data_IF_048122822288
#
_entry.id   IF_048122822288
#
_cell.length_a   1.000
_cell.length_b   1.000
_cell.length_c   1.000
_cell.angle_alpha   90.00
_cell.angle_beta   90.00
_cell.angle_gamma   90.00
#
_symmetry.space_group_name_H-M   'P 1'
#
loop_
_entity.id
_entity.type
_entity.pdbx_description
1 polymer ?
#
# COMPACT_ATOMS: atom_id res chain seq x y z
N UNK A 1 -8.02 26.49 -29.30
CA UNK A 1 -9.67 26.72 -30.08
C UNK A 1 -9.99 26.90 -28.73
N UNK A 2 -10.58 28.18 -28.65
CA UNK A 2 -11.69 29.23 -27.85
C UNK A 2 -11.54 29.20 -26.48
N UNK A 3 -11.14 31.09 -25.77
CA UNK A 3 -12.03 31.72 -25.80
C UNK A 3 -12.96 31.40 -24.67
N UNK A 4 -13.28 32.28 -23.54
CA UNK A 4 -13.11 34.08 -23.19
C UNK A 4 -13.98 34.15 -21.60
N UNK A 5 -13.61 35.00 -21.27
CA UNK A 5 -14.27 35.95 -20.61
C UNK A 5 -14.33 35.63 -19.12
N UNK A 6 -14.39 36.91 -18.08
CA UNK A 6 -13.82 38.26 -18.07
C UNK A 6 -13.34 38.67 -16.73
N UNK A 7 -12.32 39.37 -17.43
CA UNK A 7 -11.44 39.92 -16.31
C UNK A 7 -12.05 42.29 -16.35
N UNK A 8 -13.37 42.56 -15.50
CA UNK A 8 -13.86 44.11 -15.48
C UNK A 8 -12.81 44.75 -15.03
N UNK A 9 -12.09 45.32 -15.21
CA UNK A 9 -11.43 46.25 -15.32
C UNK A 9 -12.24 47.73 -14.41
N UNK A 10 -12.08 48.27 -13.51
CA UNK A 10 -13.33 49.16 -13.07
C UNK A 10 -12.17 50.57 -13.43
N UNK A 11 -12.33 51.43 -14.23
CA UNK A 11 -11.97 52.94 -14.25
C UNK A 11 -13.02 53.71 -13.28
N UNK A 12 -12.30 54.60 -12.49
CA UNK A 12 -12.67 55.40 -11.62
C UNK A 12 -12.75 56.96 -12.65
N UNK A 13 -13.37 57.22 -13.40
CA UNK A 13 -13.61 59.01 -13.83
C UNK A 13 -13.64 59.75 -12.46
N UNK A 14 -13.10 60.71 -12.35
CA UNK A 14 -13.28 61.54 -11.87
C UNK A 14 -14.04 62.99 -12.33
N UNK A 15 -14.86 63.14 -11.50
CA UNK A 15 -15.78 64.09 -11.77
C UNK A 15 -16.06 65.22 -10.72
N UNK A 16 -15.30 66.11 -10.64
CA UNK A 16 -15.27 67.06 -9.37
C UNK A 16 -16.04 68.06 -9.83
N UNK A 17 -17.73 67.90 -9.07
CA UNK A 17 -18.33 69.51 -9.66
C UNK A 17 -18.69 70.04 -7.91
N UNK A 18 -18.34 71.47 -8.17
CA UNK A 18 -18.48 72.37 -6.89
C UNK A 18 -20.43 72.47 -6.69
N UNK A 19 -20.96 72.49 -5.52
CA UNK A 19 -21.39 73.43 -4.99
C UNK A 19 -22.64 72.93 -4.29
N UNK A 20 -22.50 73.84 -3.02
CA UNK A 20 -23.71 73.73 -2.04
C UNK A 20 -24.24 72.48 -0.93
N UNK A 21 -23.53 72.56 0.12
CA UNK A 21 -24.51 71.49 0.93
C UNK A 21 -25.73 72.75 1.50
N UNK A 22 -26.91 71.91 0.82
CA UNK A 22 -27.95 71.76 1.76
C UNK A 22 -28.50 71.02 2.94
N UNK A 23 -28.86 71.30 4.18
CA UNK A 23 -28.13 70.83 5.61
C UNK A 23 -29.92 70.00 5.55
N UNK A 24 -29.78 68.42 4.86
CA UNK A 24 -30.74 67.94 4.62
C UNK A 24 -31.27 67.34 6.19
N UNK A 25 -32.37 67.47 6.42
CA UNK A 25 -32.76 67.04 8.20
C UNK A 25 -32.72 65.60 7.57
N UNK A 26 -32.02 64.77 8.67
CA UNK A 26 -32.39 63.26 8.78
C UNK A 26 -33.62 62.62 8.43
N UNK A 27 -32.95 61.38 6.88
CA UNK A 27 -33.57 60.71 6.81
C UNK A 27 -32.68 59.16 7.41
N UNK A 28 -32.24 59.28 8.22
CA UNK A 28 -31.44 58.17 8.88
C UNK A 28 -32.59 56.91 9.56
N UNK A 29 -33.69 56.65 8.82
CA UNK A 29 -34.38 55.90 8.94
C UNK A 29 -34.19 54.58 7.49
N UNK A 30 -34.60 55.13 6.58
CA UNK A 30 -33.90 53.87 5.24
C UNK A 30 -32.89 53.11 5.02
N UNK A 31 -31.77 54.12 5.58
CA UNK A 31 -30.62 53.85 5.32
C UNK A 31 -30.48 52.65 6.25
N UNK A 32 -30.96 52.40 7.72
CA UNK A 32 -30.98 51.38 8.73
C UNK A 32 -31.06 50.23 7.87
N UNK A 33 -32.54 50.29 7.38
CA UNK A 33 -33.77 49.48 6.81
C UNK A 33 -32.72 48.38 5.79
N UNK A 34 -31.65 48.74 4.77
CA UNK A 34 -31.01 48.53 4.14
C UNK A 34 -29.66 48.35 4.70
N UNK A 35 -29.02 48.73 5.65
CA UNK A 35 -28.15 48.15 5.91
C UNK A 35 -28.19 46.66 6.96
N UNK A 36 -29.36 46.32 7.61
CA UNK A 36 -30.16 45.65 8.13
C UNK A 36 -29.74 44.19 7.45
N UNK A 37 -30.87 44.47 5.68
CA UNK A 37 -31.39 43.70 4.35
C UNK A 37 -29.31 42.85 4.46
N UNK A 38 -28.36 43.80 4.42
CA UNK A 38 -27.10 43.56 4.07
C UNK A 38 -26.34 43.07 4.67
N UNK A 39 -26.88 42.97 6.31
CA UNK A 39 -26.09 42.32 7.51
C UNK A 39 -27.00 40.70 7.62
N UNK A 40 -28.30 40.50 7.11
CA UNK A 40 -28.70 39.06 6.69
C UNK A 40 -28.35 38.45 5.49
N UNK A 41 -28.07 39.10 4.39
CA UNK A 41 -27.29 38.40 3.23
C UNK A 41 -25.94 38.27 3.67
N UNK A 42 -24.85 38.58 4.34
CA UNK A 42 -23.86 38.82 4.69
C UNK A 42 -23.60 36.95 5.54
N UNK A 43 -24.76 37.33 6.62
CA UNK A 43 -24.99 35.69 7.17
C UNK A 43 -25.52 34.83 6.57
N UNK A 44 -26.61 35.09 5.47
CA UNK A 44 -26.92 33.97 4.95
C UNK A 44 -25.79 33.18 4.24
N UNK A 45 -24.86 34.29 3.13
CA UNK A 45 -23.62 34.07 2.59
C UNK A 45 -22.71 33.35 3.16
N UNK A 46 -22.47 33.86 4.16
CA UNK A 46 -21.43 33.21 5.30
C UNK A 46 -21.62 31.35 6.06
N UNK A 47 -23.16 31.50 6.09
CA UNK A 47 -24.02 30.08 6.45
C UNK A 47 -23.72 28.98 5.57
N UNK A 48 -23.98 29.79 3.94
CA UNK A 48 -24.10 29.16 2.55
C UNK A 48 -21.97 28.26 2.07
N UNK A 49 -20.82 29.15 2.91
CA UNK A 49 -20.01 28.99 2.58
C UNK A 49 -19.43 28.51 3.70
N UNK A 50 -19.28 27.98 5.19
CA UNK A 50 -19.75 27.22 6.14
C UNK A 50 -20.10 25.95 5.80
N UNK A 51 -20.87 25.60 4.97
CA UNK A 51 -21.86 24.26 4.54
C UNK A 51 -21.10 23.74 2.94
N UNK A 52 -20.44 24.86 2.20
CA UNK A 52 -19.72 24.22 1.48
C UNK A 52 -18.55 23.86 1.77
N UNK A 53 -17.54 24.71 2.87
CA UNK A 53 -16.52 24.09 3.54
C UNK A 53 -16.42 23.02 3.99
N UNK A 54 -17.62 22.49 4.49
CA UNK A 54 -17.97 21.58 5.46
C UNK A 54 -17.81 20.16 4.18
N UNK A 55 -18.55 20.30 3.14
CA UNK A 55 -19.07 19.41 2.09
C UNK A 55 -17.49 18.99 1.43
N UNK A 56 -16.93 19.66 1.06
CA UNK A 56 -15.57 19.60 0.58
C UNK A 56 -14.55 19.32 1.21
N UNK A 57 -15.07 19.59 2.48
CA UNK A 57 -13.90 19.21 3.71
C UNK A 57 -13.94 17.28 3.79
N UNK A 58 -15.08 16.92 3.59
CA UNK A 58 -15.54 15.61 3.73
C UNK A 58 -15.31 14.92 2.22
N UNK A 59 -15.39 15.57 1.26
CA UNK A 59 -14.93 15.21 -0.43
C UNK A 59 -13.58 14.76 -0.20
N UNK A 60 -12.47 15.76 0.53
CA UNK A 60 -11.59 15.50 0.14
C UNK A 60 -11.04 14.45 1.20
N UNK A 61 -11.96 14.18 2.12
CA UNK A 61 -11.85 13.04 2.69
C UNK A 61 -11.76 11.78 2.36
N UNK A 62 -12.75 11.48 2.03
CA UNK A 62 -13.06 10.09 0.74
C UNK A 62 -12.20 10.52 -0.05
N UNK A 63 -12.18 11.17 -0.93
CA UNK A 63 -11.05 11.12 -1.75
C UNK A 63 -9.49 10.39 -1.49
N UNK A 64 -8.93 11.26 -0.20
CA UNK A 64 -7.56 10.23 0.70
C UNK A 64 -7.99 9.07 1.18
N UNK A 65 -9.30 8.52 1.34
CA UNK A 65 -9.51 7.49 1.71
C UNK A 65 -9.43 6.22 0.36
N UNK A 66 -10.36 6.71 -0.71
CA UNK A 66 -10.39 6.13 -1.99
C UNK A 66 -8.52 5.95 -2.70
N UNK A 67 -7.82 6.77 -2.49
CA UNK A 67 -6.75 6.96 -2.95
C UNK A 67 -5.54 6.02 -2.35
N UNK A 68 -5.88 5.64 -1.11
CA UNK A 68 -5.52 4.56 0.12
C UNK A 68 -5.59 2.96 -0.35
N UNK A 69 -7.16 2.72 -0.62
CA UNK A 69 -7.79 2.13 -1.31
C UNK A 69 -7.10 1.54 -2.13
N UNK A 70 -7.34 2.27 -3.60
CA UNK A 70 -6.01 1.97 -4.86
C UNK A 70 -5.20 2.12 -4.69
N UNK A 71 -4.34 2.69 -3.61
CA UNK A 71 -2.64 2.33 -3.97
C UNK A 71 -2.34 1.24 -2.88
N UNK A 72 -3.32 -0.14 -1.82
CA UNK A 72 -3.36 -1.05 -1.48
C UNK A 72 -4.13 -2.49 -2.43
N UNK A 73 -4.71 -1.83 -3.61
CA UNK A 73 -4.79 -3.12 -4.27
C UNK A 73 -4.04 -3.18 -5.49
N UNK A 74 -3.21 -1.72 -6.00
CA UNK A 74 -2.32 -2.04 -6.88
C UNK A 74 -1.24 -2.79 -6.13
N UNK A 75 -0.56 -2.36 -5.17
CA UNK A 75 0.72 -3.14 -3.91
C UNK A 75 -0.12 -5.07 -3.94
N UNK A 76 -1.36 -5.04 -4.06
CA UNK A 76 -1.69 -6.10 -3.78
C UNK A 76 -1.35 -7.00 -5.48
N UNK A 77 -1.87 -6.07 -6.27
CA UNK A 77 -1.64 -6.83 -7.82
C UNK A 77 -0.15 -7.00 -8.31
N UNK A 78 0.67 -5.68 -7.94
CA UNK A 78 1.91 -5.96 -8.33
C UNK A 78 2.65 -7.58 -7.45
N UNK A 79 2.74 -7.42 -6.59
CA UNK A 79 2.90 -8.87 -5.44
C UNK A 79 2.12 -10.23 -6.35
N UNK A 80 1.38 -10.21 -7.22
CA UNK A 80 0.34 -10.81 -7.61
C UNK A 80 1.00 -11.43 -8.91
N UNK A 81 1.50 -10.20 -9.65
CA UNK A 81 2.16 -10.00 -10.81
C UNK A 81 3.71 -10.71 -11.10
N UNK A 82 4.42 -10.63 -9.74
CA UNK A 82 5.40 -11.03 -9.01
C UNK A 82 5.43 -12.40 -8.76
N UNK A 83 4.56 -13.08 -8.34
CA UNK A 83 4.27 -14.34 -7.81
C UNK A 83 4.21 -15.10 -9.72
N UNK A 84 3.30 -14.46 -9.85
CA UNK A 84 3.03 -15.29 -11.79
C UNK A 84 4.07 -15.40 -12.66
N UNK A 85 5.03 -14.03 -12.13
CA UNK A 85 5.91 -13.96 -13.29
C UNK A 85 7.07 -15.55 -12.70
N UNK A 86 7.21 -15.45 -11.27
CA UNK A 86 8.30 -16.32 -11.08
C UNK A 86 7.46 -17.94 -11.13
N UNK A 87 6.26 -18.21 -11.25
CA UNK A 87 5.68 -19.69 -11.85
C UNK A 87 5.97 -19.56 -13.17
N UNK A 88 5.74 -18.33 -14.09
CA UNK A 88 6.05 -18.85 -15.66
C UNK A 88 7.59 -18.92 -15.37
N UNK A 89 8.10 -18.51 -14.75
CA UNK A 89 9.65 -18.58 -15.40
C UNK A 89 10.03 -20.42 -14.59
N UNK A 90 9.20 -20.68 -13.70
CA UNK A 90 9.47 -22.25 -13.22
C UNK A 90 9.26 -23.10 -14.22
N UNK A 91 7.92 -22.49 -14.82
CA UNK A 91 7.27 -23.65 -15.59
C UNK A 91 8.07 -23.58 -17.30
N UNK A 92 9.16 -22.33 -17.35
CA UNK A 92 9.77 -22.53 -18.69
C UNK A 92 11.08 -22.89 -18.35
N UNK A 93 11.84 -23.31 -17.19
CA UNK A 93 12.40 -23.88 -16.71
C UNK A 93 12.26 -25.36 -17.43
N UNK A 94 11.54 -25.67 -16.18
CA UNK A 94 10.70 -27.22 -16.65
C UNK A 94 10.66 -27.94 -18.25
N UNK A 95 10.00 -27.03 -18.91
CA UNK A 95 9.67 -27.19 -20.50
C UNK A 95 10.87 -27.16 -21.32
N UNK A 96 11.73 -26.71 -20.67
CA UNK A 96 13.16 -26.48 -21.53
C UNK A 96 13.99 -28.05 -21.36
N UNK A 97 13.42 -28.37 -19.68
CA UNK A 97 14.94 -29.68 -19.39
C UNK A 97 13.80 -30.84 -20.09
N UNK A 98 12.75 -30.88 -20.21
CA UNK A 98 11.60 -32.18 -20.96
C UNK A 98 12.09 -31.78 -22.58
N UNK A 99 12.19 -30.52 -22.97
CA UNK A 99 12.61 -30.60 -24.63
C UNK A 99 13.97 -31.11 -24.85
N UNK A 100 14.89 -30.88 -23.65
CA UNK A 100 16.83 -31.25 -23.63
C UNK A 100 16.60 -33.22 -23.57
N UNK A 101 15.24 -33.78 -22.88
CA UNK A 101 15.32 -34.89 -22.89
C UNK A 101 14.93 -35.48 -23.78
N UNK A 102 13.53 -35.09 -24.43
CA UNK A 102 13.44 -35.34 -25.63
C UNK A 102 14.20 -35.87 -26.75
N UNK A 103 15.12 -34.61 -26.92
CA UNK A 103 15.99 -34.70 -28.04
C UNK A 103 16.86 -35.54 -27.61
N UNK A 104 17.41 -35.55 -26.45
CA UNK A 104 18.00 -36.85 -26.44
C UNK A 104 17.97 -38.27 -26.42
N UNK A 105 16.35 -38.55 -26.29
CA UNK A 105 15.87 -39.68 -26.70
C UNK A 105 15.75 -39.98 -28.01
N UNK A 106 15.54 -38.78 -29.02
CA UNK A 106 15.19 -38.86 -30.42
C UNK A 106 16.42 -39.12 -31.06
N UNK A 107 17.87 -38.99 -30.40
CA UNK A 107 18.98 -39.17 -31.11
C UNK A 107 19.01 -40.31 -30.79
N UNK A 108 18.50 -40.96 -29.32
CA UNK A 108 18.90 -42.43 -29.14
C UNK A 108 18.20 -43.59 -30.21
N UNK A 109 17.01 -43.10 -30.16
CA UNK A 109 16.04 -43.61 -31.09
C UNK A 109 16.87 -43.91 -32.75
N UNK A 110 17.27 -42.79 -33.16
CA UNK A 110 18.13 -42.86 -34.05
C UNK A 110 19.30 -43.66 -34.28
N UNK A 111 20.11 -43.97 -33.28
CA UNK A 111 21.03 -44.76 -33.33
C UNK A 111 20.37 -45.98 -33.40
N UNK A 112 19.21 -46.48 -32.25
CA UNK A 112 18.99 -48.08 -31.93
C UNK A 112 18.05 -48.44 -33.70
N UNK A 113 17.67 -46.64 -34.18
CA UNK A 113 17.21 -47.86 -35.56
C UNK A 113 18.12 -47.46 -36.56
N UNK A 114 19.43 -46.93 -36.55
CA UNK A 114 20.59 -47.83 -37.10
C UNK A 114 21.10 -49.10 -37.08
N UNK A 115 21.56 -49.12 -35.92
CA UNK A 115 22.19 -50.78 -35.29
C UNK A 115 20.99 -51.61 -35.63
N UNK A 116 19.72 -51.11 -35.59
CA UNK A 116 18.80 -52.68 -35.90
C UNK A 116 18.89 -52.84 -37.14
N UNK A 117 18.65 -51.90 -38.52
CA UNK A 117 18.72 -51.85 -39.53
C UNK A 117 20.14 -52.72 -40.10
N UNK A 118 21.12 -52.04 -39.53
CA UNK A 118 22.17 -52.82 -39.79
C UNK A 118 22.41 -54.67 -39.50
N UNK A 119 21.89 -54.76 -38.16
CA UNK A 119 21.69 -56.09 -38.34
C UNK A 119 20.38 -56.67 -38.84
N UNK A 120 19.41 -56.09 -39.05
CA UNK A 120 18.54 -57.11 -40.32
C UNK A 120 19.48 -57.38 -41.75
N UNK A 121 20.20 -55.98 -41.83
CA UNK A 121 20.93 -56.16 -43.29
C UNK A 121 21.87 -57.06 -43.32
N UNK A 122 22.38 -57.38 -42.11
CA UNK A 122 23.55 -58.69 -42.02
C UNK A 122 23.10 -60.13 -41.93
N UNK A 123 21.64 -60.10 -42.03
CA UNK A 123 20.93 -61.43 -41.77
C UNK A 123 21.32 -61.94 -40.46
N UNK A 124 21.56 -61.28 -39.69
CA UNK A 124 21.47 -61.35 -38.01
C UNK A 124 20.59 -62.12 -37.69
N UNK A 125 19.77 -63.72 -36.94
CA UNK A 125 19.02 -63.61 -36.28
C UNK A 125 18.94 -63.43 -35.01
N UNK A 126 17.76 -63.24 -34.87
CA UNK A 126 17.91 -62.24 -32.99
C UNK A 126 17.23 -63.36 -32.74
N UNK A 127 17.47 -64.56 -31.22
CA UNK A 127 16.91 -65.31 -30.25
C UNK A 127 15.68 -64.75 -29.99
N UNK A 128 14.82 -65.51 -30.00
CA UNK A 128 13.56 -64.91 -29.19
C UNK A 128 12.98 -64.53 -28.33
N UNK A 129 13.91 -65.03 -27.55
CA UNK A 129 14.30 -64.17 -25.98
C UNK A 129 15.19 -63.71 -25.40
N UNK A 130 15.54 -62.77 -26.27
CA UNK A 130 16.70 -61.22 -25.85
C UNK A 130 15.74 -59.83 -25.19
N UNK A 131 15.02 -60.23 -25.01
CA UNK A 131 14.18 -59.11 -24.07
C UNK A 131 13.90 -57.90 -24.93
N UNK A 132 14.20 -57.75 -26.65
CA UNK A 132 13.90 -56.31 -27.05
C UNK A 132 12.30 -56.38 -27.68
N UNK A 133 11.99 -55.09 -27.38
CA UNK A 133 10.52 -54.95 -27.64
C UNK A 133 10.60 -54.63 -29.38
N UNK A 134 10.48 -55.69 -30.17
CA UNK A 134 10.63 -55.65 -31.44
C UNK A 134 9.40 -54.92 -32.16
N UNK A 135 8.37 -54.70 -31.40
CA UNK A 135 7.13 -54.30 -31.99
C UNK A 135 7.72 -52.62 -31.82
N UNK A 136 8.78 -52.63 -30.84
CA UNK A 136 8.62 -50.80 -30.85
C UNK A 136 9.90 -50.70 -32.13
N UNK A 137 11.30 -51.17 -32.10
CA UNK A 137 12.21 -51.64 -33.10
C UNK A 137 11.39 -51.54 -34.95
N UNK A 138 10.29 -52.35 -34.67
CA UNK A 138 9.87 -52.40 -36.02
C UNK A 138 9.03 -50.99 -35.91
N UNK A 139 8.33 -50.18 -35.03
CA UNK A 139 7.96 -49.26 -34.99
C UNK A 139 8.86 -47.99 -35.75
N UNK A 140 10.32 -47.80 -35.31
CA UNK A 140 11.22 -46.81 -35.62
C UNK A 140 12.01 -47.28 -36.89
N UNK A 141 11.56 -48.62 -37.44
CA UNK A 141 12.88 -49.04 -38.59
C UNK A 141 11.62 -49.62 -40.11
N UNK A 142 11.57 -49.56 -40.84
CA UNK A 142 10.50 -50.03 -41.89
C UNK A 142 11.39 -51.56 -41.90
N UNK A 143 11.83 -51.98 -41.58
CA UNK A 143 12.89 -53.31 -41.65
C UNK A 143 12.19 -54.45 -41.02
N UNK A 144 12.05 -55.43 -41.26
CA UNK A 144 11.92 -56.78 -40.05
C UNK A 144 12.72 -57.83 -40.40
N UNK A 145 13.40 -58.45 -39.32
CA UNK A 145 13.82 -59.53 -38.60
C UNK A 145 13.70 -60.69 -39.49
N UNK A 146 14.65 -61.50 -39.85
CA UNK A 146 13.96 -62.94 -39.92
C UNK A 146 14.40 -64.11 -38.53
N UNK A 147 13.41 -64.49 -38.05
CA UNK A 147 13.72 -65.69 -37.03
C UNK A 147 14.07 -66.79 -37.35
N UNK A 148 14.74 -67.38 -36.72
CA UNK A 148 15.54 -68.76 -37.05
C UNK A 148 14.69 -69.87 -36.19
N UNK A 149 13.31 -70.42 -36.75
CA UNK A 149 12.28 -71.27 -35.89
C UNK A 149 13.13 -72.73 -36.30
N UNK A 150 13.63 -73.28 -35.10
CA UNK A 150 14.16 -74.53 -34.88
C UNK A 150 14.25 -74.56 -33.35
N UNK A 151 13.76 -75.84 -32.92
CA UNK A 151 13.57 -77.29 -32.00
C UNK A 151 14.51 -77.27 -30.52
N UNK A 152 14.70 -75.17 -29.86
CA UNK A 152 15.07 -75.21 -28.89
C UNK A 152 14.52 -75.12 -27.89
N UNK A 153 12.89 -75.03 -27.79
CA UNK A 153 12.58 -75.32 -26.32
C UNK A 153 12.47 -76.50 -25.59
N UNK A 154 12.67 -77.20 -26.25
CA UNK A 154 12.70 -79.07 -25.33
C UNK A 154 14.58 -78.68 -24.65
N UNK A 155 15.50 -78.35 -25.53
CA UNK A 155 16.95 -78.25 -25.13
C UNK A 155 16.38 -77.10 -23.53
N UNK A 156 15.91 -76.35 -24.05
CA UNK A 156 16.21 -74.92 -23.26
C UNK A 156 15.56 -75.13 -21.57
N UNK A 157 13.97 -75.63 -22.15
CA UNK A 157 13.66 -76.12 -20.77
C UNK A 157 14.38 -76.93 -19.55
N UNK A 158 15.09 -77.93 -20.02
CA UNK A 158 16.29 -78.94 -19.69
C UNK A 158 16.95 -78.45 -18.91
N UNK A 159 17.81 -77.13 -19.86
CA UNK A 159 18.95 -76.81 -19.24
C UNK A 159 18.08 -75.26 -17.70
N UNK A 160 16.78 -74.53 -18.13
CA UNK A 160 16.59 -73.80 -16.80
C UNK A 160 16.14 -74.15 -15.96
N UNK A 161 15.38 -76.01 -15.94
CA UNK A 161 14.78 -77.11 -15.01
C UNK A 161 16.28 -77.29 -14.15
N UNK A 162 16.88 -77.40 -14.90
CA UNK A 162 18.61 -77.63 -14.00
C UNK A 162 18.92 -76.49 -13.13
N UNK A 163 18.86 -75.03 -13.54
CA UNK A 163 20.06 -74.34 -13.56
C UNK A 163 18.89 -73.65 -12.05
N UNK A 164 18.14 -73.51 -12.31
CA UNK A 164 16.97 -72.79 -10.99
C UNK A 164 16.34 -73.85 -9.98
N UNK A 165 16.85 -73.15 -8.33
CA UNK A 165 16.50 -74.43 -7.44
C UNK A 165 14.85 -74.68 -7.57
N UNK A 166 14.07 -73.78 -8.04
CA UNK A 166 12.41 -73.97 -7.92
C UNK A 166 12.32 -74.97 -8.96
N UNK A 167 12.93 -75.52 -9.65
CA UNK A 167 12.60 -76.63 -11.08
C UNK A 167 13.51 -77.64 -10.96
N UNK A 168 14.15 -78.03 -10.07
CA UNK A 168 16.21 -78.62 -9.84
C UNK A 168 15.25 -80.13 -9.87
N UNK A 169 13.66 -80.61 -9.85
CA UNK A 169 13.37 -81.69 -9.48
C UNK A 169 11.88 -82.43 -10.62
N UNK A 170 12.53 -81.18 -12.33
CA UNK A 170 11.28 -81.38 -13.17
C UNK A 170 11.80 -82.26 -14.27
N UNK A 171 11.13 -83.17 -14.38
CA UNK A 171 12.15 -83.60 -15.87
C UNK A 171 11.20 -84.47 -16.42
N UNK A 172 10.33 -84.03 -16.75
CA UNK A 172 9.50 -83.52 -18.14
C UNK A 172 8.28 -82.71 -17.95
N UNK A 173 8.19 -82.07 -19.38
CA UNK A 173 7.33 -80.87 -19.58
C UNK A 173 6.03 -80.94 -19.03
N UNK A 174 5.37 -81.82 -18.51
CA UNK A 174 4.47 -81.81 -17.76
C UNK A 174 4.56 -81.33 -16.19
N UNK A 175 5.26 -81.75 -15.19
CA UNK A 175 5.92 -81.38 -14.35
C UNK A 175 6.76 -80.13 -14.01
N UNK A 176 7.59 -79.52 -15.10
CA UNK A 176 7.63 -78.61 -14.97
C UNK A 176 6.34 -77.34 -15.50
N UNK A 177 5.08 -77.91 -16.17
CA UNK A 177 3.50 -77.11 -16.33
C UNK A 177 3.23 -77.07 -14.50
N UNK A 178 2.98 -78.04 -14.16
CA UNK A 178 2.36 -78.19 -12.96
C UNK A 178 3.26 -77.61 -11.47
N UNK A 179 4.64 -77.40 -11.82
CA UNK A 179 5.29 -76.68 -10.78
C UNK A 179 5.55 -75.08 -10.73
N UNK A 180 4.81 -74.78 -12.31
CA UNK A 180 5.00 -73.35 -12.47
C UNK A 180 3.46 -72.79 -12.43
N UNK A 181 2.37 -73.94 -12.02
CA UNK A 181 1.08 -73.43 -11.78
C UNK A 181 1.27 -73.37 -10.13
N UNK A 182 2.15 -74.47 -9.12
CA UNK A 182 1.97 -74.17 -7.84
C UNK A 182 2.35 -73.00 -7.57
N UNK A 183 3.74 -72.62 -8.16
CA UNK A 183 4.59 -71.38 -7.81
C UNK A 183 3.50 -69.58 -8.03
N UNK A 184 2.65 -69.92 -8.82
CA UNK A 184 1.25 -69.22 -9.25
C UNK A 184 0.43 -69.35 -7.82
N UNK A 185 0.35 -69.77 -7.65
CA UNK A 185 -1.06 -70.07 -6.48
C UNK A 185 0.33 -69.48 -4.92
N UNK A 186 1.20 -69.79 -5.18
CA UNK A 186 1.88 -69.30 -3.72
C UNK A 186 2.49 -68.46 -4.01
N UNK A 187 2.26 -67.38 -5.20
CA UNK A 187 2.81 -65.71 -5.38
C UNK A 187 1.35 -65.03 -5.12
N UNK A 188 0.27 -65.85 -5.61
CA UNK A 188 -0.95 -64.98 -5.71
C UNK A 188 -1.29 -64.91 -3.71
N UNK A 189 -1.08 -65.94 -3.31
CA UNK A 189 -1.27 -66.29 -1.99
C UNK A 189 -0.24 -64.81 -0.97
N UNK A 190 0.98 -64.86 -1.53
CA UNK A 190 1.66 -63.88 -0.78
C UNK A 190 1.30 -62.49 -1.55
N UNK A 191 1.01 -62.30 -2.89
CA UNK A 191 0.02 -61.07 -3.50
C UNK A 191 -1.16 -60.42 -2.82
N UNK A 192 -2.13 -61.47 -2.30
CA UNK A 192 -3.10 -61.47 -1.41
C UNK A 192 -2.89 -60.76 0.28
N UNK A 193 -1.68 -61.00 0.89
CA UNK A 193 -1.20 -60.24 1.97
C UNK A 193 -1.11 -58.75 1.33
N UNK A 194 -1.91 -57.51 1.77
CA UNK A 194 -2.07 -56.59 1.54
C UNK A 194 -1.57 -55.83 2.67
N UNK A 195 -0.49 -55.26 2.26
CA UNK A 195 0.37 -54.15 3.42
C UNK A 195 -0.72 -53.31 4.22
N UNK A 196 -0.76 -53.37 5.39
CA UNK A 196 -1.49 -52.93 6.18
C UNK A 196 -1.49 -51.32 5.88
N UNK A 197 -2.04 -50.66 5.10
CA UNK A 197 -2.03 -49.23 4.70
C UNK A 197 -3.08 -48.47 5.88
N UNK A 198 -3.72 -49.16 6.81
CA UNK A 198 -4.63 -48.41 7.75
C UNK A 198 -3.58 -47.77 8.54
N UNK A 199 -2.35 -48.24 9.15
CA UNK A 199 -1.92 -47.83 9.81
C UNK A 199 -0.51 -46.37 9.56
N UNK A 200 -0.71 -46.31 8.32
CA UNK A 200 0.18 -45.09 7.64
C UNK A 200 -1.16 -44.04 7.43
N UNK A 201 -2.40 -44.59 7.18
CA UNK A 201 -3.47 -43.40 7.05
C UNK A 201 -3.81 -42.82 8.36
N UNK A 202 -3.68 -43.57 9.46
CA UNK A 202 -3.40 -43.13 10.61
C UNK A 202 -2.50 -42.33 11.12
N UNK A 203 -1.64 -41.85 10.97
CA UNK A 203 -0.41 -41.76 10.89
C UNK A 203 -0.77 -40.34 10.29
N UNK A 204 -1.15 -40.35 9.00
CA UNK A 204 -1.43 -38.82 8.46
C UNK A 204 -2.55 -37.97 9.00
N UNK A 205 -3.89 -38.79 9.52
CA UNK A 205 -4.69 -37.91 10.12
C UNK A 205 -4.25 -37.25 11.57
N UNK A 206 -2.92 -38.10 12.25
CA UNK A 206 -2.88 -37.38 13.12
C UNK A 206 -1.97 -36.51 12.99
N UNK A 207 -1.26 -36.49 12.19
CA UNK A 207 -0.36 -35.34 11.38
C UNK A 207 -1.08 -33.66 11.26
N UNK A 208 -2.29 -34.30 10.66
CA UNK A 208 -2.80 -33.53 9.74
C UNK A 208 -3.47 -32.36 11.12
N UNK A 209 -4.11 -33.21 12.06
CA UNK A 209 -4.65 -32.63 13.61
C UNK A 209 -3.68 -32.18 14.51
N UNK A 210 -2.81 -32.32 14.52
CA UNK A 210 -1.59 -31.75 15.05
C UNK A 210 -1.39 -30.19 14.27
N UNK A 211 -0.80 -30.40 12.95
CA UNK A 211 -0.78 -29.19 12.11
C UNK A 211 -1.31 -27.92 12.46
N UNK A 212 -3.33 -28.59 12.04
CA UNK A 212 -4.31 -27.55 12.24
C UNK A 212 -3.97 -27.30 13.91
N UNK A 213 -3.79 -27.38 14.68
CA UNK A 213 -4.06 -27.39 16.31
C UNK A 213 -3.09 -26.34 16.21
N UNK A 214 -1.94 -25.79 15.89
CA UNK A 214 -0.41 -25.49 16.23
C UNK A 214 -0.69 -23.99 15.17
N UNK A 215 -1.78 -23.92 14.04
CA UNK A 215 -1.91 -23.01 13.01
C UNK A 215 -2.84 -22.60 13.77
N UNK A 216 -3.52 -23.02 14.49
CA UNK A 216 -5.06 -22.23 15.03
C UNK A 216 -4.65 -21.36 16.53
N UNK A 217 -3.81 -22.12 17.23
CA UNK A 217 -3.32 -21.61 18.44
C UNK A 217 -2.41 -20.26 18.01
N UNK A 218 -1.29 -20.54 16.76
CA UNK A 218 -0.47 -18.96 16.39
C UNK A 218 -1.39 -17.46 16.05
N UNK A 219 -2.77 -17.95 15.23
CA UNK A 219 -3.91 -17.10 15.16
C UNK A 219 -4.36 -16.42 15.73
N UNK A 220 -4.72 -17.58 17.09
CA UNK A 220 -5.14 -17.00 18.29
C UNK A 220 -4.40 -16.02 19.48
N UNK A 221 -2.95 -16.08 18.84
CA UNK A 221 -1.78 -15.50 19.11
C UNK A 221 -2.24 -13.80 18.97
N UNK A 222 -1.49 -13.78 17.26
CA UNK A 222 -1.71 -12.88 16.55
C UNK A 222 -2.77 -12.01 16.64
N UNK A 223 -4.14 -12.69 16.86
CA UNK A 223 -5.39 -12.03 16.82
C UNK A 223 -5.12 -11.22 18.61
N UNK A 224 -4.71 -11.75 19.29
CA UNK A 224 -4.60 -11.02 20.76
C UNK A 224 -3.49 -9.79 20.36
N UNK A 225 -2.64 -10.27 19.89
CA UNK A 225 -1.28 -8.75 19.85
C UNK A 225 -2.18 -7.48 19.04
N UNK A 226 -2.89 -8.23 17.79
CA UNK A 226 -3.48 -6.94 17.03
C UNK A 226 -4.52 -6.46 17.98
N UNK A 227 -5.20 -6.90 18.78
CA UNK A 227 -5.88 -6.28 19.93
C UNK A 227 -5.25 -5.33 20.66
N UNK A 228 -4.72 -5.66 21.43
CA UNK A 228 -3.51 -4.99 22.46
C UNK A 228 -2.87 -3.95 21.20
N UNK A 229 -2.52 -4.06 19.98
CA UNK A 229 -1.66 -2.91 19.16
C UNK A 229 -2.64 -1.93 18.90
N UNK A 230 -3.96 -2.40 19.04
CA UNK A 230 -5.21 -1.42 19.08
C UNK A 230 -5.47 -0.30 19.90
N UNK A 231 -5.07 -1.19 20.88
CA UNK A 231 -5.52 -0.71 22.27
C UNK A 231 -4.71 0.64 22.41
N UNK A 232 -3.21 0.39 22.20
CA UNK A 232 -2.39 0.92 22.26
C UNK A 232 -2.31 2.17 21.38
N UNK A 233 -3.12 1.94 20.59
CA UNK A 233 -3.21 2.64 19.28
C UNK A 233 -4.29 3.70 19.66
N UNK A 234 -5.09 3.28 20.12
CA UNK A 234 -6.22 4.11 20.86
C UNK A 234 -6.13 5.19 21.89
N UNK A 235 -5.14 4.65 22.56
CA UNK A 235 -4.57 5.15 23.89
C UNK A 235 -3.71 6.26 23.24
N UNK A 236 -2.96 6.18 22.69
CA UNK A 236 -2.38 7.26 22.10
C UNK A 236 -2.88 8.22 21.40
N UNK A 237 -3.66 8.05 20.96
CA UNK A 237 -4.48 9.16 19.73
C UNK A 237 -4.99 9.54 20.81
N UNK A 238 -5.46 9.07 21.91
CA UNK A 238 -6.65 10.26 22.92
C UNK A 238 -5.45 11.14 23.62
N UNK A 239 -4.39 10.08 23.77
CA UNK A 239 -3.19 11.34 24.65
C UNK A 239 -2.75 12.30 23.62
N UNK A 240 -2.72 12.07 22.46
CA UNK A 240 -2.41 13.18 21.46
C UNK A 240 -3.54 14.49 21.08
N UNK A 241 -4.98 13.51 20.97
CA UNK A 241 -5.59 14.82 21.07
C UNK A 241 -5.96 16.20 22.18
N UNK A 242 -5.72 15.05 23.80
CA UNK A 242 -5.86 15.79 24.74
C UNK A 242 -4.46 16.80 24.99
N UNK A 243 -3.00 16.51 24.34
CA UNK A 243 -1.90 17.59 24.08
C UNK A 243 -2.38 18.42 23.45
N UNK A 244 -3.02 18.42 21.80
CA UNK A 244 -3.64 19.39 21.18
C UNK A 244 -4.38 20.23 22.12
N UNK A 245 -5.31 19.84 22.58
CA UNK A 245 -6.32 20.71 23.50
C UNK A 245 -5.29 21.49 24.34
N UNK A 246 -4.95 20.88 25.01
CA UNK A 246 -4.10 21.97 25.79
C UNK A 246 -3.34 22.75 25.52
N UNK A 247 -2.24 22.99 24.41
CA UNK A 247 -1.76 23.20 23.74
C UNK A 247 -2.42 24.67 22.98
N UNK A 248 -3.69 24.55 22.66
CA UNK A 248 -4.48 25.26 22.39
C UNK A 248 -5.16 26.17 23.32
N UNK A 249 -5.51 25.29 24.31
CA UNK A 249 -5.87 26.69 25.71
C UNK A 249 -4.20 27.43 26.03
N UNK A 250 -3.45 26.41 26.03
CA UNK A 250 -2.27 27.86 26.67
C UNK A 250 -2.30 28.84 25.45
N UNK A 251 -2.67 28.52 24.24
CA UNK A 251 -2.25 29.40 23.52
C UNK A 251 -3.44 31.06 23.15
N UNK A 252 -4.67 30.33 23.70
CA UNK A 252 -5.76 31.27 23.58
C UNK A 252 -5.57 31.82 24.98
N UNK A 253 -4.85 31.33 26.41
CA UNK A 253 -4.65 31.82 27.43
C UNK A 253 -3.41 32.82 27.29
N UNK A 254 -2.16 32.65 26.43
CA UNK A 254 -1.31 33.89 26.63
C UNK A 254 -2.09 34.78 25.38
N UNK A 255 -2.83 34.92 24.86
CA UNK A 255 -3.38 35.80 23.92
C UNK A 255 -4.24 36.94 24.59
N UNK A 256 -5.05 36.28 25.92
CA UNK A 256 -5.80 36.91 26.79
C UNK A 256 -4.59 37.77 27.90
N UNK A 257 -3.46 36.80 27.94
CA UNK A 257 -2.60 37.69 28.76
C UNK A 257 -2.02 38.91 28.49
N UNK A 258 -1.73 39.05 26.99
CA UNK A 258 -0.84 40.18 26.17
C UNK A 258 -2.25 41.13 26.20
N UNK A 259 -3.50 40.69 25.93
CA UNK A 259 -4.19 42.07 25.64
C UNK A 259 -4.66 42.55 27.33
N UNK A 260 -4.77 41.85 28.41
CA UNK A 260 -4.39 42.51 29.49
C UNK A 260 -3.60 43.48 30.08
N UNK A 261 -1.77 43.26 29.28
CA UNK A 261 -0.80 44.33 29.14
C UNK A 261 -1.38 45.64 28.79
N UNK A 262 -2.11 45.37 27.29
CA UNK A 262 -2.00 46.52 26.77
C UNK A 262 -2.99 47.17 27.26
N UNK A 263 -4.37 46.31 27.96
CA UNK A 263 -5.18 47.26 28.39
C UNK A 263 -5.07 48.24 29.71
N UNK A 264 -4.00 47.09 30.40
CA UNK A 264 -3.09 47.63 31.82
C UNK A 264 -2.49 49.33 31.58
N UNK A 265 -1.16 49.06 30.23
CA UNK A 265 -0.84 49.96 29.41
C UNK A 265 -1.64 51.20 29.30
N UNK A 266 -3.05 50.74 28.32
CA UNK A 266 -3.53 51.88 28.16
C UNK A 266 -4.23 52.88 29.02
N UNK A 267 -4.63 52.18 30.48
CA UNK A 267 -5.39 52.80 31.90
C UNK A 267 -4.04 53.54 32.43
N UNK A 268 -2.83 53.06 32.64
CA UNK A 268 -1.68 53.90 32.58
C UNK A 268 -1.91 55.40 32.35
N UNK A 269 -1.86 55.15 30.68
CA UNK A 269 -1.41 56.44 29.45
C UNK A 269 -2.70 57.01 30.17
N UNK A 270 -4.09 56.94 30.29
CA UNK A 270 -4.98 57.45 31.20
C UNK A 270 -5.06 58.20 31.89
N UNK A 271 -4.57 57.30 33.03
CA UNK A 271 -3.94 57.49 34.34
C UNK A 271 -3.35 59.22 34.28
N UNK A 272 -2.06 58.67 33.67
CA UNK A 272 -1.39 60.18 33.34
C UNK A 272 -1.54 61.21 32.86
N UNK A 273 -2.56 61.13 31.92
CA UNK A 273 -3.25 61.99 31.26
C UNK A 273 -4.18 63.26 32.04
N UNK A 274 -4.68 62.24 33.23
CA UNK A 274 -5.86 63.59 34.16
C UNK A 274 -4.38 63.95 34.71
N UNK A 275 -3.66 63.25 35.53
CA UNK A 275 -2.89 63.68 36.18
C UNK A 275 -1.89 65.19 35.60
N UNK A 276 -1.74 65.31 34.44
CA UNK A 276 -1.15 65.88 33.49
C UNK A 276 -2.50 67.26 33.38
N UNK A 277 -3.86 66.88 33.73
CA UNK A 277 -4.61 67.72 32.95
C UNK A 277 -5.48 68.45 34.30
N UNK A 278 -4.57 68.02 35.38
CA UNK A 278 -4.88 67.77 37.19
C UNK A 278 -3.71 69.04 37.00
N UNK A 279 -2.46 69.09 37.02
CA UNK A 279 -2.13 70.04 36.69
C UNK A 279 -1.74 71.36 36.08
N UNK A 280 -2.26 71.14 34.93
CA UNK A 280 -2.19 72.26 33.95
C UNK A 280 -3.65 72.85 34.85
N UNK A 281 -4.19 72.40 35.59
CA UNK A 281 -5.15 73.24 35.85
C UNK A 281 -4.87 74.24 37.41
N UNK A 282 -4.24 73.56 38.14
CA UNK A 282 -3.37 74.08 39.18
C UNK A 282 -2.62 75.09 38.68
N UNK A 283 -1.21 75.30 37.77
CA UNK A 283 -1.31 76.41 36.94
C UNK A 283 -1.89 77.52 36.60
N UNK A 284 -3.01 76.79 35.86
CA UNK A 284 -3.52 77.96 35.74
C UNK A 284 -4.47 78.92 36.82
N UNK A 285 -4.67 78.32 37.87
CA UNK A 285 -5.37 78.50 38.86
C UNK A 285 -3.92 79.85 39.47
N UNK A 286 -3.06 78.96 39.73
CA UNK A 286 -1.81 80.36 40.38
C UNK A 286 -1.51 81.04 39.31
N UNK A 287 -2.06 81.09 37.74
CA UNK A 287 -1.60 82.29 37.45
C UNK A 287 -2.92 83.21 36.64
N UNK A 288 -4.11 82.81 37.88
CA UNK A 288 -5.40 83.80 38.63
C UNK A 288 -5.03 84.64 39.58
N UNK A 289 -3.98 84.28 40.29
CA UNK A 289 -3.35 84.72 41.60
C UNK A 289 -2.61 86.36 41.88
N UNK A 290 -1.82 85.89 40.27
CA UNK A 290 -0.76 87.35 40.32
C UNK A 290 -1.24 88.72 39.55
N UNK A 291 -0.92 89.98 40.33
CA UNK A 291 -1.36 90.99 40.16
C UNK A 291 -0.75 91.29 38.41
N UNK A 292 -1.31 92.26 37.26
CA UNK A 292 -0.94 92.09 36.28
C UNK A 292 0.21 93.40 36.37
N UNK A 293 1.88 93.06 36.14
CA UNK A 293 2.68 94.20 35.85
C UNK A 293 3.10 94.21 33.88
N UNK A 294 2.39 95.26 33.28
CA UNK A 294 2.96 95.21 31.92
C UNK A 294 4.46 95.52 31.71
N UNK A 295 4.72 94.32 30.58
CA UNK A 295 6.10 95.09 29.96
C UNK A 295 5.93 94.43 28.45
N UNK A 296 5.94 95.02 27.63
CA UNK A 296 6.41 95.40 26.14
C UNK A 296 7.59 94.05 25.76
N UNK A 297 7.14 93.54 24.61
CA UNK A 297 7.16 92.98 23.25
C UNK A 297 8.66 93.25 22.93
N UNK A 298 8.86 92.05 22.69
CA UNK A 298 10.23 92.36 21.53
C UNK A 298 10.01 91.08 20.57
N UNK A 299 10.01 90.90 19.36
CA UNK A 299 9.77 89.64 18.01
C UNK A 299 11.51 88.92 18.85
N UNK A 300 11.43 87.58 18.25
CA UNK A 300 11.77 87.18 17.10
C UNK A 300 11.46 85.34 16.18
N UNK A 301 10.87 85.23 15.64
CA UNK A 301 10.75 83.49 14.99
C UNK A 301 11.75 83.43 13.62
N UNK A 302 12.25 82.84 12.54
CA UNK A 302 11.27 81.50 13.22
C UNK A 302 12.86 80.27 12.85
N UNK A 303 12.02 79.10 12.23
CA UNK A 303 12.86 77.63 11.60
C UNK A 303 13.84 76.69 12.31
N UNK A 304 13.87 75.37 12.37
CA UNK A 304 14.01 74.96 11.51
C UNK A 304 12.99 73.70 11.72
N UNK A 305 13.44 72.36 10.38
CA UNK A 305 12.57 70.95 10.92
C UNK A 305 13.72 70.45 11.37
N UNK A 306 13.33 69.12 11.58
CA UNK A 306 14.08 68.15 11.49
C UNK A 306 13.21 66.22 11.60
N UNK A 307 12.85 66.40 10.46
CA UNK A 307 12.95 65.03 9.63
C UNK A 307 13.49 63.67 10.42
N UNK A 308 12.31 62.81 10.90
CA UNK A 308 12.80 61.57 11.22
C UNK A 308 11.63 60.10 10.98
N UNK A 309 12.71 60.06 9.16
CA UNK A 309 12.30 58.79 8.72
C UNK A 309 13.33 57.58 9.67
N UNK A 310 12.65 56.48 9.68
CA UNK A 310 13.33 55.38 9.49
C UNK A 310 12.24 54.11 9.89
N UNK A 311 11.51 53.51 8.38
CA UNK A 311 12.25 51.95 8.10
C UNK A 311 11.99 51.42 9.34
N UNK A 312 11.26 50.62 8.95
CA UNK A 312 11.29 48.99 9.06
C UNK A 312 12.51 48.07 8.08
N UNK A 313 13.03 47.30 8.34
CA UNK A 313 13.09 45.82 7.61
C UNK A 313 13.74 45.18 8.64
N UNK A 314 13.03 43.72 9.07
CA UNK A 314 12.91 42.79 8.02
C UNK A 314 14.16 42.24 8.15
N UNK A 315 14.05 40.69 8.66
CA UNK A 315 14.66 39.28 8.33
C UNK A 315 16.28 38.97 8.28
N UNK A 316 15.98 38.00 9.27
CA UNK A 316 17.32 36.39 9.12
C UNK A 316 16.99 35.43 9.79
N UNK A 317 16.46 34.35 9.34
CA UNK A 317 16.72 33.10 9.52
C UNK A 317 17.71 32.24 10.38
N UNK A 318 17.62 31.19 10.49
CA UNK A 318 17.78 30.29 9.68
C UNK A 318 17.33 28.69 10.28
N UNK A 319 17.43 27.47 10.00
CA UNK A 319 17.65 26.18 9.90
C UNK A 319 16.46 26.02 11.69
N UNK A 320 16.51 24.34 11.31
CA UNK A 320 16.87 22.69 10.45
C UNK A 320 15.37 21.89 10.93
N UNK A 321 14.89 21.39 9.82
CA UNK A 321 14.60 20.49 9.64
C UNK A 321 13.91 18.96 10.45
N UNK A 322 13.37 18.38 9.70
CA UNK A 322 13.07 16.93 9.62
C UNK A 322 12.68 16.20 11.02
N UNK A 323 11.71 15.16 10.90
CA UNK A 323 11.48 14.17 10.44
C UNK A 323 9.20 14.55 10.48
#
# INVERSE_FOLDING_TARGET
MLNSSSQAIFRLENTSSLLSTPRSKLKHTKSWVSIDVIQLEIQRCMKEIEDINFENAKARQNCSEREREISAIVKALDKNMDFFTETIDSISEENQEIKEKIEIQNELIWKIKILYEKLVNSNTTFDENCGLDFDFLTSISDSHASFSSNNHHEITLKQYAHETPYFHNCHSKEEFIDRCLQLNRDVDAIRNKKPNYNNQLKKYAEKIRELKQQHDAIHANLAREISQFSHEKDKLERQIKSMKARNEIEKSSSLIQSRNIDVASATIRKKRSCDFENELYQINEKLRRTPKTTQKIRSKQPDILSSLEFRTPSVLEKKIRLD
#
